data_IF_673295854488
#
_entry.id   IF_673295854488
#
_cell.length_a   1.000
_cell.length_b   1.000
_cell.length_c   1.000
_cell.angle_alpha   90.00
_cell.angle_beta   90.00
_cell.angle_gamma   90.00
#
_symmetry.space_group_name_H-M   'P 1'
#
loop_
_entity.id
_entity.type
_entity.pdbx_description
1 polymer ?
#
# COMPACT_ATOMS: atom_id res chain seq x y z
N UNK A 1 1.55 -33.77 -15.35
CA UNK A 1 0.85 -32.51 -14.48
C UNK A 1 1.39 -31.33 -15.34
N UNK A 2 0.70 -30.17 -15.59
CA UNK A 2 2.05 -29.14 -15.87
C UNK A 2 1.93 -28.41 -14.47
N UNK A 3 2.89 -27.94 -14.28
CA UNK A 3 3.77 -27.45 -13.34
C UNK A 3 4.28 -25.94 -13.36
N UNK A 4 3.85 -24.95 -12.92
CA UNK A 4 4.30 -23.44 -12.38
C UNK A 4 5.65 -23.44 -11.06
N UNK A 5 6.32 -22.72 -11.62
CA UNK A 5 7.58 -22.60 -11.32
C UNK A 5 7.96 -20.87 -11.52
N UNK A 6 7.48 -20.32 -10.04
CA UNK A 6 7.77 -18.99 -10.01
C UNK A 6 8.93 -18.36 -9.30
N UNK A 7 9.72 -18.33 -9.94
CA UNK A 7 11.65 -17.92 -8.83
C UNK A 7 11.19 -16.33 -8.91
N UNK A 8 11.24 -15.79 -7.49
CA UNK A 8 11.24 -14.21 -7.38
C UNK A 8 12.33 -14.00 -6.17
N UNK A 9 12.67 -12.34 -5.82
CA UNK A 9 13.12 -11.86 -4.59
C UNK A 9 11.83 -11.94 -3.99
N UNK A 10 10.56 -11.46 -4.39
CA UNK A 10 9.83 -10.56 -3.72
C UNK A 10 9.61 -10.01 -2.44
N UNK A 11 10.33 -9.45 -2.70
CA UNK A 11 10.78 -8.21 -1.60
C UNK A 11 10.54 -6.46 -2.17
N UNK A 12 9.05 -6.40 -1.26
CA UNK A 12 8.13 -7.45 -0.94
C UNK A 12 7.12 -8.47 -2.23
N UNK A 13 6.49 -9.48 -1.80
CA UNK A 13 5.55 -10.11 -2.35
C UNK A 13 4.27 -8.49 -2.32
N UNK A 14 3.50 -8.74 -3.52
CA UNK A 14 2.44 -7.85 -3.96
C UNK A 14 1.81 -8.33 -4.03
N UNK A 15 0.52 -7.25 -4.71
CA UNK A 15 -0.95 -7.49 -5.58
C UNK A 15 -0.39 -8.27 -7.05
N UNK A 16 0.81 -7.44 -7.49
CA UNK A 16 1.24 -7.75 -8.87
C UNK A 16 1.44 -9.02 -9.48
N UNK A 17 2.25 -9.80 -8.04
CA UNK A 17 2.65 -10.82 -8.22
C UNK A 17 1.31 -11.86 -8.06
N UNK A 18 0.43 -11.88 -7.03
CA UNK A 18 -1.05 -12.29 -7.40
C UNK A 18 -2.12 -12.00 -8.51
N UNK A 19 -1.95 -11.22 -9.22
CA UNK A 19 -2.69 -11.46 -10.68
C UNK A 19 -1.89 -11.94 -11.58
N UNK A 20 -0.86 -11.97 -11.60
CA UNK A 20 0.18 -12.63 -13.03
C UNK A 20 -0.16 -13.79 -12.37
N UNK A 21 0.14 -14.77 -11.08
CA UNK A 21 0.19 -16.29 -11.02
C UNK A 21 -1.48 -16.28 -11.07
N UNK A 22 -2.43 -15.60 -11.12
CA UNK A 22 -3.83 -16.03 -11.52
C UNK A 22 -4.04 -16.31 -12.74
N UNK A 23 -3.99 -15.01 -13.15
CA UNK A 23 -3.98 -14.53 -15.30
C UNK A 23 -3.31 -16.30 -15.75
N UNK A 24 -2.36 -16.14 -15.64
CA UNK A 24 -1.35 -17.82 -15.88
C UNK A 24 -2.11 -18.85 -15.31
N UNK A 25 -2.29 -18.99 -14.30
CA UNK A 25 -3.38 -19.91 -14.06
C UNK A 25 -4.85 -20.37 -14.76
N UNK A 26 -4.96 -19.23 -14.76
CA UNK A 26 -5.99 -19.21 -15.70
C UNK A 26 -6.38 -19.50 -17.32
N UNK A 27 -4.92 -19.07 -18.08
CA UNK A 27 -4.86 -19.47 -19.37
C UNK A 27 -4.12 -20.57 -19.55
N UNK A 28 -3.56 -20.88 -18.24
CA UNK A 28 -2.66 -22.50 -18.45
C UNK A 28 -3.33 -23.38 -17.80
N UNK A 29 -4.13 -23.51 -17.21
CA UNK A 29 -4.46 -24.68 -16.15
C UNK A 29 -3.65 -25.55 -15.56
N UNK A 30 -2.91 -24.80 -14.44
CA UNK A 30 -1.76 -25.61 -13.69
C UNK A 30 -2.47 -26.55 -12.74
N UNK A 31 -1.69 -27.70 -12.77
CA UNK A 31 -1.96 -28.50 -11.52
C UNK A 31 -1.69 -28.44 -10.21
N UNK A 32 0.02 -27.47 -10.00
CA UNK A 32 0.63 -26.97 -9.22
C UNK A 32 1.37 -26.04 -9.50
N UNK A 33 1.50 -25.20 -8.66
CA UNK A 33 2.16 -23.64 -8.39
C UNK A 33 2.92 -23.72 -7.86
N UNK A 34 4.57 -23.35 -8.08
CA UNK A 34 5.50 -23.10 -6.62
C UNK A 34 5.88 -21.69 -6.82
N UNK A 35 6.18 -20.87 -5.51
CA UNK A 35 6.48 -19.58 -5.26
C UNK A 35 8.25 -20.05 -4.80
N UNK A 36 8.93 -19.67 -5.67
CA UNK A 36 10.77 -20.08 -5.55
C UNK A 36 11.47 -18.79 -5.16
N UNK A 37 11.68 -19.02 -3.90
CA UNK A 37 11.78 -17.73 -3.08
C UNK A 37 13.67 -17.70 -3.27
N UNK A 38 14.00 -16.66 -3.98
CA UNK A 38 15.28 -16.27 -4.54
C UNK A 38 16.25 -15.88 -3.40
N UNK A 39 17.35 -16.86 -2.91
CA UNK A 39 18.35 -16.14 -1.82
C UNK A 39 18.97 -14.67 -1.66
N UNK A 40 19.68 -14.65 -3.16
CA UNK A 40 19.43 -13.49 -3.76
C UNK A 40 19.53 -13.07 -4.93
N UNK A 41 19.15 -12.56 -5.69
CA UNK A 41 19.13 -12.04 -7.15
C UNK A 41 20.39 -11.68 -7.69
N UNK A 42 20.86 -12.35 -8.83
CA UNK A 42 22.42 -12.32 -9.50
C UNK A 42 22.81 -10.92 -9.53
N UNK A 43 21.74 -9.93 -9.79
CA UNK A 43 21.67 -8.81 -10.37
C UNK A 43 21.63 -7.43 -9.27
N UNK A 44 20.93 -8.24 -7.65
CA UNK A 44 19.93 -7.06 -6.66
C UNK A 44 20.16 -7.58 -4.92
N UNK A 45 20.59 -6.96 -4.26
CA UNK A 45 20.83 -7.11 -3.18
C UNK A 45 19.32 -7.16 -2.30
N UNK A 46 18.89 -8.35 -1.69
CA UNK A 46 17.71 -8.00 -1.25
C UNK A 46 17.48 -6.87 -0.12
N UNK A 47 16.74 -6.33 0.84
CA UNK A 47 16.58 -5.29 1.40
C UNK A 47 16.61 -5.90 2.77
N UNK A 48 15.56 -6.41 3.04
CA UNK A 48 14.22 -7.54 3.41
C UNK A 48 15.07 -8.87 3.85
N UNK A 49 15.53 -9.36 4.80
CA UNK A 49 15.89 -10.89 5.19
C UNK A 49 15.34 -11.90 4.32
N UNK A 50 16.16 -13.02 4.09
CA UNK A 50 15.47 -14.66 3.80
C UNK A 50 14.34 -14.33 4.71
N UNK A 51 14.18 -14.68 5.72
CA UNK A 51 12.97 -15.06 6.11
C UNK A 51 12.19 -13.72 6.59
N UNK A 52 12.03 -12.65 6.25
CA UNK A 52 11.46 -11.24 6.28
C UNK A 52 10.86 -11.74 5.10
N UNK A 53 11.35 -11.57 3.83
CA UNK A 53 10.84 -12.05 2.73
C UNK A 53 9.64 -13.14 2.62
N UNK A 54 10.28 -14.34 3.48
CA UNK A 54 9.22 -16.07 3.32
C UNK A 54 8.00 -15.42 3.74
N UNK A 55 8.35 -14.67 5.30
CA UNK A 55 7.22 -14.18 6.17
C UNK A 55 5.82 -13.75 5.24
N UNK A 56 6.64 -12.54 4.47
CA UNK A 56 5.56 -11.73 3.68
C UNK A 56 5.16 -12.61 2.55
N UNK A 57 5.61 -13.57 2.41
CA UNK A 57 5.15 -14.52 1.07
C UNK A 57 4.15 -15.65 1.41
N UNK A 58 4.00 -15.91 2.59
CA UNK A 58 2.76 -16.45 3.94
C UNK A 58 1.82 -15.74 3.59
N UNK A 59 2.23 -14.04 4.28
CA UNK A 59 1.00 -13.76 4.80
C UNK A 59 0.25 -13.30 3.30
N UNK A 60 0.96 -13.41 2.18
CA UNK A 60 0.25 -13.21 0.77
C UNK A 60 -0.60 -14.18 0.15
N UNK A 61 0.06 -15.71 0.73
CA UNK A 61 -0.61 -16.55 -0.36
C UNK A 61 -2.13 -16.89 0.10
N UNK A 62 -2.46 -16.33 1.17
CA UNK A 62 -4.07 -16.70 1.60
C UNK A 62 -4.89 -15.87 0.62
N UNK A 63 -4.48 -14.78 -0.15
CA UNK A 63 -4.81 -13.70 -1.24
C UNK A 63 -5.16 -14.23 -2.72
N UNK A 64 -4.33 -15.07 -2.97
CA UNK A 64 -4.16 -16.02 -4.19
C UNK A 64 -5.78 -17.39 -4.07
N UNK A 65 -6.33 -17.12 -5.54
CA UNK A 65 -7.18 -17.94 -5.82
C UNK A 65 -6.66 -19.60 -5.90
N UNK A 66 -5.37 -19.70 -6.39
CA UNK A 66 -5.12 -21.38 -6.53
C UNK A 66 -4.27 -21.57 -5.90
N UNK A 67 -4.15 -22.78 -5.28
CA UNK A 67 -3.27 -23.26 -4.56
C UNK A 67 -1.64 -23.24 -4.77
N UNK A 68 -0.85 -22.51 -3.90
CA UNK A 68 0.25 -22.39 -4.22
C UNK A 68 1.16 -22.84 -3.00
N UNK A 69 2.20 -23.79 -3.49
CA UNK A 69 3.32 -24.36 -2.14
C UNK A 69 4.68 -22.91 -2.42
N UNK A 70 5.04 -22.86 -1.27
CA UNK A 70 6.58 -22.30 -1.18
C UNK A 70 7.80 -23.00 -1.87
N UNK A 71 8.35 -22.83 -2.24
CA UNK A 71 9.86 -23.46 -2.20
C UNK A 71 11.03 -23.06 -1.74
N UNK A 72 11.62 -24.29 -1.08
CA UNK A 72 12.97 -23.38 -0.59
C UNK A 72 14.46 -24.00 -0.75
N UNK A 73 14.53 -24.60 -2.19
CA UNK A 73 15.29 -24.97 -2.23
C UNK A 73 16.33 -23.99 -3.28
N UNK A 74 16.31 -22.56 -3.48
CA UNK A 74 16.90 -21.93 -3.77
C UNK A 74 17.80 -20.60 -2.71
N UNK A 75 17.42 -20.92 -1.76
CA UNK A 75 17.88 -20.51 -0.43
C UNK A 75 18.46 -21.65 0.71
N UNK A 76 18.21 -22.81 0.60
CA UNK A 76 18.52 -23.58 1.39
C UNK A 76 19.60 -24.59 0.73
N UNK A 77 19.41 -25.08 -0.50
CA UNK A 77 20.49 -25.71 -1.35
C UNK A 77 21.10 -25.28 -2.45
N UNK A 78 20.31 -24.51 -2.61
CA UNK A 78 20.83 -23.53 -4.40
C UNK A 78 22.70 -23.46 -3.83
N UNK A 79 23.32 -23.81 -4.96
CA UNK A 79 24.99 -23.36 -4.44
C UNK A 79 25.12 -21.80 -5.06
N UNK A 80 24.61 -22.00 -6.17
CA UNK A 80 25.02 -20.95 -7.22
C UNK A 80 23.64 -19.50 -6.94
N UNK A 81 22.27 -19.91 -7.26
CA UNK A 81 21.20 -19.48 -7.23
C UNK A 81 21.26 -19.11 -8.75
N UNK A 82 21.90 -19.86 -9.73
CA UNK A 82 21.05 -19.56 -10.67
C UNK A 82 19.90 -20.53 -11.59
N UNK A 83 19.17 -19.99 -11.89
CA UNK A 83 17.57 -20.30 -12.43
C UNK A 83 18.24 -22.10 -12.87
N UNK A 84 19.07 -22.58 -13.88
CA UNK A 84 19.11 -24.05 -14.33
C UNK A 84 18.95 -24.82 -13.00
N UNK A 85 19.74 -25.09 -11.63
CA UNK A 85 19.78 -25.08 -11.00
C UNK A 85 18.48 -25.59 -10.29
N UNK A 86 17.88 -24.29 -10.28
CA UNK A 86 16.30 -24.85 -9.88
C UNK A 86 15.72 -25.72 -10.91
N UNK A 87 15.84 -25.30 -11.99
CA UNK A 87 15.02 -26.05 -12.81
C UNK A 87 15.51 -27.65 -13.01
N UNK A 88 16.84 -27.88 -12.87
CA UNK A 88 17.10 -28.89 -12.85
C UNK A 88 16.72 -29.98 -11.67
N UNK A 89 16.35 -29.73 -10.22
CA UNK A 89 15.91 -29.96 -9.08
C UNK A 89 14.55 -30.04 -9.49
N UNK A 90 13.38 -29.30 -10.00
CA UNK A 90 12.19 -29.68 -10.43
C UNK A 90 11.79 -30.52 -11.14
N UNK A 91 13.27 -30.94 -12.65
CA UNK A 91 13.07 -31.88 -13.58
C UNK A 91 13.50 -33.42 -12.95
N UNK A 92 14.22 -33.45 -11.75
CA UNK A 92 14.53 -34.57 -10.64
C UNK A 92 13.51 -35.20 -10.28
N UNK A 93 12.53 -33.94 -9.76
CA UNK A 93 11.52 -34.40 -8.98
C UNK A 93 10.07 -34.66 -9.95
N UNK A 94 10.04 -34.22 -10.89
CA UNK A 94 9.18 -34.47 -12.38
C UNK A 94 9.22 -34.93 -13.00
N UNK A 95 9.97 -35.73 -13.56
CA UNK A 95 10.69 -36.46 -14.85
C UNK A 95 9.69 -36.50 -16.05
N UNK A 96 8.76 -36.60 -15.69
CA UNK A 96 7.09 -36.86 -16.89
C UNK A 96 6.66 -35.66 -16.82
N UNK A 97 6.19 -34.81 -16.58
CA UNK A 97 5.62 -33.36 -16.02
C UNK A 97 6.16 -32.30 -17.00
N UNK A 98 5.32 -31.85 -17.16
CA UNK A 98 5.47 -29.76 -18.15
C UNK A 98 5.82 -29.24 -16.96
N UNK A 99 6.61 -28.84 -17.16
CA UNK A 99 7.36 -27.14 -16.01
C UNK A 99 7.37 -26.26 -17.13
N UNK A 100 6.67 -25.63 -15.98
CA UNK A 100 6.59 -23.94 -16.84
C UNK A 100 7.45 -22.93 -16.16
N UNK A 101 8.12 -22.20 -16.80
CA UNK A 101 9.05 -21.17 -15.84
C UNK A 101 8.34 -19.73 -16.23
N UNK A 102 7.78 -19.13 -15.33
CA UNK A 102 7.68 -17.49 -15.23
C UNK A 102 8.50 -16.55 -15.07
N UNK A 103 8.51 -15.73 -16.29
CA UNK A 103 9.34 -14.71 -15.81
C UNK A 103 8.95 -13.35 -16.32
N UNK A 104 9.24 -12.38 -15.73
CA UNK A 104 8.92 -10.61 -16.14
C UNK A 104 9.76 -10.60 -17.51
N UNK A 105 9.14 -9.59 -18.51
CA UNK A 105 9.83 -9.16 -19.93
C UNK A 105 10.78 -8.47 -19.73
N UNK A 106 11.58 -7.83 -18.37
CA UNK A 106 12.93 -7.40 -17.92
C UNK A 106 13.90 -8.65 -18.31
N UNK A 107 13.35 -9.80 -17.81
CA UNK A 107 14.10 -11.05 -17.82
C UNK A 107 14.46 -11.68 -19.38
N UNK A 108 13.15 -11.62 -20.07
CA UNK A 108 13.12 -12.00 -21.37
C UNK A 108 14.04 -11.48 -22.17
N UNK A 109 14.72 -10.38 -21.54
CA UNK A 109 15.08 -9.11 -22.56
C UNK A 109 16.73 -9.63 -22.36
N UNK A 110 17.24 -10.10 -21.55
CA UNK A 110 18.71 -10.59 -20.85
C UNK A 110 18.73 -12.31 -21.02
N UNK A 111 17.40 -12.79 -21.14
CA UNK A 111 17.34 -14.72 -20.69
C UNK A 111 19.09 -15.35 -21.69
N UNK A 112 19.18 -14.62 -23.13
CA UNK A 112 19.97 -15.15 -23.81
C UNK A 112 21.59 -15.48 -23.08
N UNK A 113 21.76 -14.38 -21.92
CA UNK A 113 23.02 -14.20 -21.39
C UNK A 113 22.49 -14.98 -19.65
N UNK A 114 21.77 -15.66 -19.47
CA UNK A 114 21.48 -16.74 -18.43
C UNK A 114 22.30 -17.51 -18.53
N UNK A 115 22.65 -18.50 -17.77
CA UNK A 115 23.57 -19.56 -17.35
C UNK A 115 23.17 -20.70 -17.75
N UNK A 116 23.66 -21.40 -19.13
CA UNK A 116 23.01 -22.59 -19.53
C UNK A 116 21.35 -22.43 -20.13
N UNK A 117 21.29 -21.21 -20.67
CA UNK A 117 19.86 -21.11 -21.05
C UNK A 117 18.64 -21.64 -22.36
N UNK A 118 19.90 -22.10 -23.17
CA UNK A 118 19.63 -23.53 -24.15
C UNK A 118 18.96 -24.71 -23.69
N UNK A 119 19.70 -24.77 -22.13
CA UNK A 119 18.94 -26.24 -21.42
C UNK A 119 17.85 -25.70 -20.31
N UNK A 120 17.93 -24.66 -20.38
CA UNK A 120 16.43 -24.33 -19.04
C UNK A 120 15.44 -24.34 -20.55
N UNK A 121 15.57 -24.03 -21.29
CA UNK A 121 14.75 -24.05 -22.77
C UNK A 121 14.08 -25.22 -23.12
N UNK A 122 15.16 -26.32 -22.93
CA UNK A 122 14.95 -27.53 -23.35
C UNK A 122 14.51 -28.62 -22.01
N UNK A 123 14.37 -28.12 -20.81
CA UNK A 123 13.70 -28.92 -19.86
C UNK A 123 12.64 -28.08 -19.63
N UNK A 124 12.09 -26.99 -19.64
CA UNK A 124 10.70 -26.14 -19.06
C UNK A 124 9.84 -24.99 -20.60
N UNK A 125 9.22 -24.87 -20.69
CA UNK A 125 8.15 -24.07 -21.32
C UNK A 125 8.41 -22.77 -20.66
N UNK A 126 8.54 -21.95 -21.24
CA UNK A 126 9.02 -20.13 -20.77
C UNK A 126 7.67 -19.85 -21.03
N UNK A 127 7.35 -19.55 -19.60
CA UNK A 127 5.80 -17.76 -19.93
C UNK A 127 6.63 -16.75 -19.26
N UNK A 128 6.02 -15.74 -19.89
CA UNK A 128 6.32 -14.11 -19.57
C UNK A 128 5.14 -13.40 -19.25
N UNK A 129 5.26 -12.40 -18.67
CA UNK A 129 4.69 -11.10 -18.40
C UNK A 129 5.01 -9.93 -18.52
N UNK A 130 4.04 -8.71 -19.33
CA UNK A 130 4.68 -7.56 -19.11
C UNK A 130 4.95 -7.00 -17.82
N UNK A 131 5.81 -6.09 -17.94
CA UNK A 131 6.66 -5.59 -16.80
C UNK A 131 6.31 -3.49 -17.61
N UNK A 132 6.59 -2.52 -16.69
CA UNK A 132 6.38 -1.17 -16.65
C UNK A 132 7.87 -0.69 -17.37
N UNK A 133 7.67 0.00 -18.35
CA UNK A 133 8.63 0.37 -18.96
C UNK A 133 9.82 -0.44 -19.87
N UNK A 134 9.04 -1.78 -20.48
CA UNK A 134 9.80 -3.01 -21.39
C UNK A 134 8.94 -3.28 -22.07
N UNK A 135 9.65 -3.32 -23.83
CA UNK A 135 8.60 -3.44 -24.91
C UNK A 135 9.13 -4.99 -25.57
N UNK A 136 8.19 -5.50 -25.98
CA UNK A 136 7.85 -7.04 -26.29
C UNK A 136 8.87 -7.01 -27.32
N UNK A 137 10.35 -6.13 -27.69
CA UNK A 137 10.77 -6.44 -29.31
C UNK A 137 11.92 -7.68 -28.71
N UNK A 138 11.60 -8.19 -27.96
CA UNK A 138 13.06 -9.26 -27.70
C UNK A 138 12.88 -10.38 -28.70
N UNK A 139 14.28 -10.32 -29.41
CA UNK A 139 14.41 -11.53 -30.15
C UNK A 139 14.41 -12.89 -29.14
N UNK A 140 14.51 -12.81 -28.14
CA UNK A 140 14.58 -14.06 -27.19
C UNK A 140 13.24 -14.75 -27.12
N UNK A 141 11.91 -14.01 -27.89
CA UNK A 141 10.69 -14.40 -27.63
C UNK A 141 10.80 -15.61 -28.24
N UNK A 142 11.03 -15.23 -30.26
CA UNK A 142 11.10 -16.18 -31.05
C UNK A 142 11.74 -16.96 -30.87
N UNK A 143 13.13 -16.56 -30.02
CA UNK A 143 14.16 -17.66 -30.47
C UNK A 143 14.05 -18.72 -29.58
N UNK A 144 13.52 -18.65 -28.07
CA UNK A 144 13.03 -19.45 -27.21
C UNK A 144 12.03 -20.21 -26.91
N UNK A 145 11.06 -19.81 -28.37
CA UNK A 145 9.32 -19.47 -28.48
C UNK A 145 8.86 -19.26 -26.70
N UNK A 146 8.93 -18.50 -26.18
CA UNK A 146 8.21 -17.97 -24.99
C UNK A 146 7.11 -17.75 -25.37
N UNK A 147 5.74 -18.23 -24.61
CA UNK A 147 4.56 -17.49 -24.29
C UNK A 147 4.24 -16.39 -23.60
N UNK A 148 3.21 -15.71 -23.83
CA UNK A 148 2.93 -14.31 -23.10
C UNK A 148 1.69 -14.87 -22.37
N UNK A 149 1.72 -14.62 -20.80
CA UNK A 149 0.41 -14.50 -20.08
C UNK A 149 -0.39 -13.55 -20.18
N UNK A 150 -1.65 -13.11 -20.71
CA UNK A 150 -2.24 -12.70 -21.12
C UNK A 150 -3.07 -11.75 -20.17
N UNK A 151 -4.07 -10.65 -20.11
CA UNK A 151 -4.77 -10.23 -18.79
C UNK A 151 -4.42 -9.65 -17.95
N UNK A 152 -2.90 -9.34 -18.10
CA UNK A 152 -2.06 -8.89 -16.97
C UNK A 152 -1.47 -7.54 -17.35
N UNK A 153 -2.03 -6.69 -16.52
CA UNK A 153 -1.79 -5.01 -17.06
C UNK A 153 -1.57 -4.61 -15.19
N UNK A 154 -0.59 -4.38 -14.47
CA UNK A 154 -0.51 -3.82 -13.39
C UNK A 154 0.74 -3.04 -13.13
N UNK A 155 0.42 -1.32 -13.40
CA UNK A 155 2.41 -0.82 -12.97
C UNK A 155 1.92 -0.75 -11.65
N UNK A 156 2.58 -2.09 -11.32
CA UNK A 156 3.37 -2.01 -9.83
C UNK A 156 4.52 -2.74 -9.57
N UNK A 157 5.51 -2.28 -8.68
CA UNK A 157 7.14 -3.31 -8.64
C UNK A 157 6.69 -3.40 -7.45
N UNK A 158 7.99 -4.22 -6.85
CA UNK A 158 8.33 -4.42 -5.21
C UNK A 158 9.43 -3.15 -4.99
N UNK A 159 9.61 -2.00 -5.78
CA UNK A 159 10.47 -0.89 -5.72
C UNK A 159 9.13 -0.10 -5.56
N UNK A 160 8.56 0.39 -6.24
CA UNK A 160 7.31 1.66 -6.20
C UNK A 160 7.08 0.89 -4.59
N UNK A 161 6.63 -0.22 -3.88
CA UNK A 161 6.18 -0.27 -2.62
C UNK A 161 7.56 0.41 -1.44
N UNK A 162 8.40 -0.44 -2.08
CA UNK A 162 9.99 -0.18 -1.07
C UNK A 162 9.86 1.25 -0.78
N UNK A 163 9.95 2.68 -1.82
CA UNK A 163 9.73 3.71 -1.70
C UNK A 163 8.79 4.25 -1.65
N UNK A 164 7.66 3.74 -1.40
CA UNK A 164 6.30 4.22 -1.04
C UNK A 164 5.38 5.10 -2.42
N UNK A 165 5.97 4.93 -3.57
CA UNK A 165 5.33 5.53 -4.51
C UNK A 165 3.93 4.99 -4.86
N UNK A 166 3.82 4.09 -4.80
CA UNK A 166 2.72 3.26 -4.77
C UNK A 166 2.61 1.90 -4.02
N UNK A 167 1.69 1.46 -2.60
CA UNK A 167 2.00 0.44 -2.05
C UNK A 167 0.10 -0.47 -2.35
N UNK A 168 0.47 -1.26 -3.00
CA UNK A 168 -0.63 -2.40 -3.72
C UNK A 168 -0.11 -3.92 -3.51
N UNK A 169 -0.40 -4.05 -2.51
CA UNK A 169 -0.25 -4.98 -1.31
C UNK A 169 -1.17 -5.94 -0.22
N UNK A 170 -1.66 -7.01 -0.15
CA UNK A 170 -2.27 -7.14 1.10
C UNK A 170 -2.21 -6.68 2.40
N UNK A 171 -2.86 -5.92 3.26
CA UNK A 171 -2.94 -5.47 4.36
C UNK A 171 -2.15 -6.12 5.11
N UNK A 172 -1.93 -7.46 5.82
CA UNK A 172 -1.53 -8.68 6.26
C UNK A 172 0.36 -7.81 6.22
N UNK A 173 0.70 -7.94 4.80
CA UNK A 173 1.77 -7.54 4.03
C UNK A 173 2.01 -6.52 4.58
N UNK A 174 1.34 -5.49 4.11
CA UNK A 174 1.84 -3.99 4.47
C UNK A 174 1.69 -3.82 6.64
N UNK A 175 1.58 -4.23 7.14
CA UNK A 175 1.38 -4.60 8.50
C UNK A 175 2.39 -5.04 8.73
N UNK A 176 3.31 -5.99 8.37
CA UNK A 176 4.30 -6.60 8.27
C UNK A 176 5.71 -5.92 8.27
N UNK A 177 5.80 -4.83 7.22
CA UNK A 177 6.70 -3.96 6.47
C UNK A 177 6.41 -2.56 7.88
N UNK A 178 5.12 -2.63 8.01
CA UNK A 178 5.50 -1.39 9.13
C UNK A 178 5.66 -1.90 10.48
N UNK A 179 5.25 -2.74 10.87
CA UNK A 179 5.66 -3.50 12.33
C UNK A 179 7.44 -3.68 12.37
N UNK A 180 7.99 -4.03 11.33
CA UNK A 180 9.42 -4.64 11.15
C UNK A 180 10.57 -3.36 10.37
N UNK A 181 9.41 -1.99 10.53
CA UNK A 181 9.79 -1.09 9.90
C UNK A 181 11.47 -1.24 8.56
N UNK A 182 10.22 -1.81 7.79
CA UNK A 182 10.99 -2.48 6.43
C UNK A 182 10.72 -1.15 5.66
N UNK A 183 11.68 -0.93 4.32
CA UNK A 183 11.85 0.14 3.41
C UNK A 183 11.40 1.24 3.96
N UNK A 184 10.38 2.13 3.22
CA UNK A 184 10.25 3.44 3.64
C UNK A 184 9.15 3.53 5.27
N UNK A 185 9.17 2.41 6.26
CA UNK A 185 8.64 2.31 6.98
C UNK A 185 9.48 2.61 7.95
N UNK A 186 11.27 2.48 7.77
CA UNK A 186 12.07 3.33 8.39
C UNK A 186 12.25 4.57 8.61
N UNK A 187 12.02 5.16 7.77
CA UNK A 187 12.15 6.41 7.28
C UNK A 187 10.98 7.11 8.07
N UNK A 188 9.45 6.73 8.06
CA UNK A 188 8.37 7.36 9.06
C UNK A 188 8.58 7.23 10.18
N UNK A 189 9.53 5.65 10.82
CA UNK A 189 9.80 5.68 12.12
C UNK A 189 10.76 6.70 12.52
N UNK A 190 11.73 7.16 11.86
CA UNK A 190 12.77 7.73 12.20
C UNK A 190 12.22 9.41 12.36
N UNK A 191 10.90 9.72 12.18
CA UNK A 191 10.34 11.18 11.77
C UNK A 191 9.36 11.07 13.33
N UNK A 192 9.16 9.97 14.08
CA UNK A 192 8.26 9.63 14.88
C UNK A 192 8.84 8.52 16.62
N UNK A 193 7.93 9.36 17.61
CA UNK A 193 8.86 9.00 18.61
C UNK A 193 7.50 7.28 18.77
N UNK A 194 7.97 6.55 18.98
CA UNK A 194 7.68 5.15 19.26
C UNK A 194 5.80 5.38 20.11
N UNK A 195 5.30 5.87 20.94
CA UNK A 195 4.15 6.24 20.62
C UNK A 195 3.34 6.65 19.13
N UNK A 196 3.74 7.48 18.75
CA UNK A 196 3.20 8.24 17.59
C UNK A 196 3.53 7.47 16.47
N UNK A 197 4.22 6.74 16.11
CA UNK A 197 4.51 5.33 15.22
C UNK A 197 3.59 4.57 15.35
N UNK A 198 3.16 4.19 16.56
CA UNK A 198 2.21 3.68 16.93
C UNK A 198 0.79 3.39 16.85
N UNK A 199 0.55 5.15 17.08
CA UNK A 199 -0.78 5.57 16.50
C UNK A 199 -1.34 5.89 14.92
N UNK A 200 0.25 6.37 14.39
CA UNK A 200 0.01 5.96 13.04
C UNK A 200 -0.16 4.84 12.51
N UNK A 201 0.32 3.67 12.64
CA UNK A 201 0.21 1.97 11.94
C UNK A 201 -1.58 1.82 12.56
N UNK A 202 -1.55 2.24 13.71
CA UNK A 202 -3.41 1.69 13.86
C UNK A 202 -4.37 2.81 13.01
N UNK A 203 -4.19 4.47 12.78
CA UNK A 203 -4.67 5.20 12.15
C UNK A 203 -4.62 4.24 10.67
N UNK A 204 -3.41 4.00 10.05
CA UNK A 204 -3.34 3.70 8.92
C UNK A 204 -4.33 2.24 8.34
N UNK A 205 -3.94 1.31 9.56
CA UNK A 205 -5.05 0.00 9.32
C UNK A 205 -6.75 0.53 9.43
N UNK A 206 -7.01 0.99 10.07
CA UNK A 206 -8.34 1.58 10.32
C UNK A 206 -8.72 2.75 9.20
N UNK A 207 -8.28 4.10 8.36
CA UNK A 207 -8.01 3.87 7.53
C UNK A 207 -8.47 2.79 6.25
N UNK A 208 -7.58 1.79 5.81
CA UNK A 208 -7.36 1.15 4.99
C UNK A 208 -8.67 0.08 5.11
N UNK A 209 -9.37 -0.21 6.66
CA UNK A 209 -10.12 -1.04 7.02
C UNK A 209 -11.84 -0.49 6.17
N UNK A 210 -11.66 1.41 6.63
CA UNK A 210 -12.83 2.17 6.39
C UNK A 210 -12.93 2.00 4.86
N UNK A 211 -11.99 2.09 4.10
CA UNK A 211 -12.35 2.57 2.88
C UNK A 211 -12.50 1.14 2.01
N UNK A 212 -11.80 0.04 2.82
CA UNK A 212 -12.68 -1.78 2.17
C UNK A 212 -14.13 -1.74 2.65
N UNK A 213 -14.48 -1.35 3.27
CA UNK A 213 -15.82 -1.86 4.01
C UNK A 213 -16.50 -0.84 3.02
N UNK A 214 -16.32 0.11 2.80
CA UNK A 214 -17.39 1.16 1.92
C UNK A 214 -17.14 0.45 0.56
N UNK A 215 -16.33 -0.02 0.16
CA UNK A 215 -16.00 -0.75 -1.74
C UNK A 215 -15.21 0.31 -2.32
N UNK A 216 -14.93 1.08 -1.19
CA UNK A 216 -13.15 2.25 -2.19
C UNK A 216 -12.16 1.30 -2.33
N UNK A 217 -11.96 0.33 -3.03
CA UNK A 217 -10.94 -0.82 -2.76
C UNK A 217 -9.60 -0.04 -3.87
N UNK A 218 -10.24 1.04 -4.59
CA UNK A 218 -9.05 1.60 -5.65
C UNK A 218 -8.18 2.95 -4.65
N UNK A 219 -8.96 2.73 -3.94
CA UNK A 219 -7.66 4.48 -3.03
C UNK A 219 -7.50 3.26 -1.33
N UNK A 220 -7.55 2.06 -0.95
CA UNK A 220 -7.37 1.39 0.21
C UNK A 220 -6.16 1.87 0.84
N UNK A 221 -5.22 1.94 -0.63
CA UNK A 221 -3.49 1.64 -0.51
C UNK A 221 -3.41 3.10 -0.11
N UNK A 222 -3.99 3.96 -0.39
CA UNK A 222 -3.91 5.53 -0.48
C UNK A 222 -4.30 6.13 1.32
N UNK A 223 -4.91 5.37 1.41
CA UNK A 223 -5.66 5.57 2.85
C UNK A 223 -4.48 5.03 3.83
N UNK A 224 -4.40 3.86 3.60
CA UNK A 224 -3.34 3.08 4.52
C UNK A 224 -1.89 4.30 4.52
N UNK A 225 -1.55 4.76 3.29
CA UNK A 225 -0.25 5.52 2.99
C UNK A 225 -1.01 7.07 3.71
N UNK A 226 -2.02 7.23 3.45
CA UNK A 226 -2.55 8.74 4.39
C UNK A 226 -2.75 8.61 5.90
N UNK A 227 -3.09 7.10 6.72
CA UNK A 227 -2.93 7.10 8.16
C UNK A 227 -1.67 7.01 8.46
N UNK A 228 -0.85 6.15 7.67
CA UNK A 228 0.60 6.84 8.44
C UNK A 228 1.52 7.37 7.96
N UNK A 229 0.99 8.06 7.05
CA UNK A 229 2.33 9.59 6.89
C UNK A 229 1.23 11.38 7.87
N UNK A 230 0.33 10.92 8.13
CA UNK A 230 -0.58 12.05 8.75
C UNK A 230 0.21 13.16 9.78
N UNK A 231 1.11 12.22 10.87
CA UNK A 231 1.60 12.76 11.94
C UNK A 231 3.09 12.89 11.75
N UNK A 232 2.98 13.41 10.55
CA UNK A 232 5.15 13.36 10.38
C UNK A 232 5.35 14.68 10.59
N UNK A 233 5.02 15.29 10.44
CA UNK A 233 5.10 17.25 10.45
C UNK A 233 5.60 17.60 12.14
N UNK A 234 4.89 16.10 13.49
CA UNK A 234 4.53 16.53 14.75
C UNK A 234 5.52 16.89 15.33
N UNK A 235 7.06 15.67 15.27
CA UNK A 235 7.56 16.50 15.73
C UNK A 235 9.19 17.18 15.10
N UNK A 236 8.61 18.38 14.43
CA UNK A 236 9.12 19.21 13.56
C UNK A 236 9.67 20.15 14.76
N UNK A 237 10.96 20.88 14.42
CA UNK A 237 10.89 22.15 15.66
C UNK A 237 10.26 23.43 15.42
N UNK A 238 9.48 24.04 16.36
CA UNK A 238 9.01 25.59 16.01
C UNK A 238 9.44 26.53 14.66
N UNK A 239 10.98 26.29 14.67
CA UNK A 239 11.56 27.35 13.70
C UNK A 239 11.46 26.80 12.39
N UNK A 240 11.48 25.71 12.45
CA UNK A 240 11.47 24.65 10.82
C UNK A 240 9.45 24.78 10.63
N UNK A 241 8.84 24.56 12.02
CA UNK A 241 7.35 24.47 11.28
C UNK A 241 7.09 25.84 11.03
N UNK A 242 7.57 26.95 11.27
CA UNK A 242 6.99 28.38 11.07
C UNK A 242 7.75 28.63 9.59
N UNK A 243 9.17 28.40 8.97
CA UNK A 243 9.69 28.44 8.03
C UNK A 243 8.58 27.58 6.67
N UNK A 244 8.54 26.45 7.04
CA UNK A 244 7.96 25.81 5.88
C UNK A 244 6.04 26.23 6.07
N UNK A 245 5.96 27.13 6.72
CA UNK A 245 4.33 27.87 6.94
C UNK A 245 4.09 29.02 5.88
N UNK A 246 5.52 29.76 6.93
CA UNK A 246 5.68 31.22 5.89
C UNK A 246 6.11 30.97 4.62
N UNK A 247 6.94 29.56 3.76
CA UNK A 247 6.92 29.58 2.50
C UNK A 247 6.30 28.96 1.89
N UNK A 248 5.51 28.45 2.18
CA UNK A 248 5.04 26.83 1.32
C UNK A 248 3.08 27.19 1.98
N UNK A 249 2.82 27.49 2.76
CA UNK A 249 1.48 27.82 3.10
C UNK A 249 1.26 29.06 3.84
N UNK A 250 1.59 30.39 3.23
CA UNK A 250 1.29 31.68 3.71
C UNK A 250 -0.16 31.99 3.91
N UNK A 251 -1.06 31.30 3.62
CA UNK A 251 -2.55 31.75 3.51
C UNK A 251 -3.11 30.99 4.93
N UNK A 252 -2.26 30.30 5.09
CA UNK A 252 -2.62 29.36 6.46
C UNK A 252 -1.92 29.32 7.82
N UNK A 253 -0.76 30.44 8.01
CA UNK A 253 -0.06 31.13 9.18
C UNK A 253 -0.77 31.93 10.38
N UNK A 254 -2.12 32.53 9.80
CA UNK A 254 -3.57 32.80 10.62
C UNK A 254 -4.10 31.32 11.69
N UNK A 255 -3.84 30.03 11.29
CA UNK A 255 -4.14 29.04 11.66
C UNK A 255 -3.46 29.19 13.50
N UNK A 256 -3.81 28.43 14.68
CA UNK A 256 -3.19 27.53 15.90
C UNK A 256 -1.84 27.56 15.38
N UNK A 257 -0.96 27.45 16.02
CA UNK A 257 0.34 26.42 16.28
C UNK A 257 0.17 24.91 15.86
N UNK A 258 -0.88 24.45 16.66
CA UNK A 258 -1.30 23.13 16.85
C UNK A 258 -1.59 22.12 15.65
N UNK A 259 -2.41 23.40 14.44
CA UNK A 259 -2.71 23.02 13.07
C UNK A 259 -1.45 22.67 12.39
N UNK A 260 -0.18 23.30 12.74
CA UNK A 260 0.48 23.62 11.39
C UNK A 260 1.37 22.41 11.67
N UNK A 261 1.37 21.33 12.06
CA UNK A 261 2.04 19.84 11.82
C UNK A 261 1.34 19.22 10.15
N UNK A 262 -0.10 19.42 10.59
CA UNK A 262 -0.73 18.75 9.47
C UNK A 262 0.15 19.42 7.46
N UNK A 263 -0.19 20.43 7.85
CA UNK A 263 0.87 21.28 6.18
C UNK A 263 2.51 20.48 6.10
N UNK A 264 2.93 20.91 7.41
CA UNK A 264 4.46 20.50 7.84
C UNK A 264 4.30 18.86 6.90
N UNK A 265 3.62 18.48 7.50
CA UNK A 265 3.43 16.93 7.28
C UNK A 265 3.43 16.68 5.91
N UNK A 266 2.14 17.34 5.55
CA UNK A 266 1.75 17.02 4.18
C UNK A 266 3.00 17.71 3.01
N UNK A 267 3.72 18.40 3.43
CA UNK A 267 5.21 19.24 2.88
C UNK A 267 6.64 17.87 2.59
N UNK A 268 6.36 17.19 4.12
CA UNK A 268 7.42 16.51 3.96
C UNK A 268 7.03 14.90 2.97
N UNK A 269 5.65 14.65 3.41
CA UNK A 269 5.22 13.72 2.42
C UNK A 269 5.23 13.72 0.95
N UNK A 270 5.71 15.34 0.21
CA UNK A 270 5.67 15.47 -0.83
C UNK A 270 7.39 15.59 -1.09
N UNK A 271 8.56 15.99 -0.40
CA UNK A 271 9.73 16.22 -0.36
C UNK A 271 10.24 15.06 0.07
N UNK A 272 9.95 14.35 1.17
CA UNK A 272 10.94 13.14 1.67
C UNK A 272 10.64 11.22 1.71
N UNK A 273 9.48 11.43 0.41
CA UNK A 273 8.24 11.01 -0.25
C UNK A 273 8.19 10.83 -1.01
N UNK A 274 8.25 12.03 -1.56
CA UNK A 274 8.44 11.89 -3.33
C UNK A 274 6.86 11.81 -3.56
N UNK A 275 6.20 11.86 -2.44
CA UNK A 275 4.44 11.95 -2.70
C UNK A 275 3.91 13.36 -3.94
N UNK A 276 3.66 12.85 -5.00
CA UNK A 276 2.83 14.25 -5.55
C UNK A 276 1.35 14.04 -5.84
N UNK A 277 0.94 13.02 -5.49
CA UNK A 277 -0.70 12.70 -5.40
C UNK A 277 -1.42 13.42 -4.36
N UNK A 278 -1.85 14.60 -5.24
CA UNK A 278 -2.91 16.12 -4.18
C UNK A 278 -3.98 15.26 -3.86
N UNK A 279 -4.26 13.86 -3.70
CA UNK A 279 -5.81 13.22 -3.15
C UNK A 279 -4.95 13.16 -1.48
N UNK A 280 -3.90 12.41 -1.60
CA UNK A 280 -2.73 11.89 -0.68
C UNK A 280 -2.49 13.63 0.40
N UNK A 281 -1.67 13.80 -0.17
CA UNK A 281 -1.01 15.36 0.09
C UNK A 281 -2.24 16.19 1.28
N UNK A 282 -3.46 16.45 0.25
CA UNK A 282 -4.83 16.90 0.60
C UNK A 282 -5.47 16.12 2.08
N UNK A 283 -5.00 14.80 2.25
CA UNK A 283 -5.87 13.89 2.89
C UNK A 283 -5.10 14.25 4.21
N UNK A 284 -3.64 14.05 4.05
CA UNK A 284 -2.43 14.37 4.90
C UNK A 284 -3.04 16.14 5.75
N UNK A 285 -2.87 17.04 4.71
CA UNK A 285 -3.16 18.46 4.83
C UNK A 285 -3.81 18.95 6.10
N UNK A 286 -5.19 17.83 5.96
CA UNK A 286 -6.72 18.77 6.67
C UNK A 286 -7.03 17.33 7.92
N UNK A 287 -6.34 16.14 7.45
CA UNK A 287 -6.15 15.32 8.74
C UNK A 287 -7.16 15.72 10.26
N UNK A 288 -6.27 17.51 10.81
CA UNK A 288 -6.82 17.86 12.33
C UNK A 288 -7.77 18.53 11.90
N UNK A 289 -7.92 19.60 10.65
CA UNK A 289 -8.67 20.32 10.92
C UNK A 289 -10.13 19.62 10.34
N UNK A 290 -10.50 19.22 9.43
CA UNK A 290 -11.32 19.29 8.40
C UNK A 290 -10.83 20.33 7.06
N UNK A 291 -12.24 20.73 6.21
CA UNK A 291 -12.37 21.91 5.37
C UNK A 291 -13.70 21.70 4.96
N UNK A 292 -14.19 22.83 4.42
CA UNK A 292 -15.15 22.83 2.97
C UNK A 292 -14.90 21.93 1.68
N UNK A 293 -16.10 20.69 1.74
CA UNK A 293 -15.98 20.22 0.52
C UNK A 293 -14.46 19.21 0.50
N UNK A 294 -14.59 18.25 1.45
CA UNK A 294 -13.35 17.34 2.20
C UNK A 294 -14.01 16.12 0.87
N UNK A 295 -12.82 15.40 0.27
CA UNK A 295 -13.02 13.97 -0.47
C UNK A 295 -13.29 12.84 0.55
N UNK A 296 -13.62 11.55 0.25
CA UNK A 296 -13.72 10.75 0.82
C UNK A 296 -12.53 10.71 1.06
N UNK A 297 -10.83 10.44 0.84
CA UNK A 297 -9.78 10.12 1.69
C UNK A 297 -10.17 11.25 2.12
N UNK A 298 -9.81 12.18 2.49
CA UNK A 298 -9.32 13.41 3.45
C UNK A 298 -11.00 12.59 4.44
N UNK A 299 -12.14 12.33 4.63
CA UNK A 299 -13.19 12.07 5.55
C UNK A 299 -12.68 10.82 6.28
N UNK A 300 -12.40 10.00 5.33
CA UNK A 300 -11.39 8.48 6.04
C UNK A 300 -10.15 9.07 6.80
N UNK A 301 -9.52 10.02 6.50
CA UNK A 301 -8.67 10.53 7.29
C UNK A 301 -8.83 11.17 8.47
N UNK A 302 -9.72 11.97 8.71
CA UNK A 302 -10.03 12.89 9.56
C UNK A 302 -10.37 11.63 10.72
N UNK A 303 -11.58 10.72 10.53
CA UNK A 303 -12.12 10.09 11.58
C UNK A 303 -11.39 8.87 11.93
N UNK A 304 -10.57 8.32 10.58
CA UNK A 304 -9.11 7.35 11.57
C UNK A 304 -8.52 7.85 12.61
N UNK A 305 -8.11 9.10 12.27
CA UNK A 305 -7.29 9.95 13.60
C UNK A 305 -8.10 10.54 14.35
N UNK A 306 -9.27 10.45 14.55
CA UNK A 306 -10.14 10.59 15.91
C UNK A 306 -10.38 9.72 16.88
N UNK A 307 -10.95 8.55 16.25
CA UNK A 307 -11.34 7.42 16.51
C UNK A 307 -10.41 6.46 16.75
N UNK A 308 -9.14 6.32 16.50
CA UNK A 308 -7.81 5.18 16.53
C UNK A 308 -8.57 4.63 18.24
N UNK A 309 -8.00 3.28 18.44
CA UNK A 309 -8.49 2.73 19.43
C UNK A 309 -7.47 2.93 21.06
N UNK A 310 -5.92 3.34 20.00
CA UNK A 310 -5.04 3.45 20.81
C UNK A 310 -5.22 5.31 21.90
N UNK A 311 -5.83 6.00 21.39
CA UNK A 311 -6.51 7.11 21.54
C UNK A 311 -7.07 6.98 23.41
N UNK A 312 -7.35 5.62 23.88
CA UNK A 312 -7.44 5.05 25.31
C UNK A 312 -8.92 5.57 25.79
N UNK A 313 -10.03 5.72 25.00
CA UNK A 313 -11.52 5.84 24.63
C UNK A 313 -12.37 4.64 23.99
N UNK A 314 -13.17 4.00 24.25
CA UNK A 314 -14.21 3.44 23.53
C UNK A 314 -14.66 4.45 22.49
N UNK A 315 -13.97 3.57 20.93
CA UNK A 315 -14.31 4.36 19.81
C UNK A 315 -14.80 3.36 18.95
N UNK A 316 -14.96 2.04 19.75
CA UNK A 316 -16.25 0.95 18.91
C UNK A 316 -16.99 0.94 18.00
N UNK A 317 -17.92 1.78 18.86
CA UNK A 317 -19.77 2.08 17.69
C UNK A 317 -19.06 3.39 16.81
N UNK A 318 -18.45 4.31 16.76
CA UNK A 318 -17.82 5.08 15.88
C UNK A 318 -17.15 4.52 14.44
N UNK A 319 -16.36 3.37 14.70
CA UNK A 319 -15.41 2.43 14.08
C UNK A 319 -16.55 1.68 13.53
N UNK A 320 -17.47 1.40 13.82
CA UNK A 320 -18.47 -0.04 13.10
C UNK A 320 -19.90 1.22 12.29
N UNK A 321 -20.05 2.53 13.09
CA UNK A 321 -20.70 3.56 12.40
C UNK A 321 -19.83 4.00 10.73
N UNK A 322 -18.30 4.20 10.97
CA UNK A 322 -17.79 5.03 9.63
C UNK A 322 -17.74 3.24 8.46
N UNK A 323 -17.46 2.39 9.18
CA UNK A 323 -17.17 1.19 7.96
C UNK A 323 -18.53 1.08 7.79
N UNK A 324 -19.59 1.03 8.26
CA UNK A 324 -20.71 0.96 7.50
C UNK A 324 -21.46 2.11 6.36
N UNK A 325 -20.66 3.22 7.00
CA UNK A 325 -21.34 4.26 5.93
C UNK A 325 -20.27 5.80 6.32
N UNK A 326 -19.57 6.07 5.53
CA UNK A 326 -18.11 6.99 5.65
C UNK A 326 -18.74 8.46 5.90
N UNK A 327 -20.25 8.53 4.95
CA UNK A 327 -19.92 10.08 4.92
C UNK A 327 -20.77 10.40 6.33
N UNK A 328 -22.18 9.35 7.06
CA UNK A 328 -22.70 9.53 7.83
C UNK A 328 -21.59 9.27 9.25
N UNK A 329 -20.89 8.68 9.04
CA UNK A 329 -19.90 8.48 10.42
C UNK A 329 -18.85 9.19 10.23
N UNK A 330 -18.75 10.26 9.26
CA UNK A 330 -17.88 11.07 9.66
C UNK A 330 -18.56 12.45 10.08
N UNK A 331 -19.80 13.08 9.58
CA UNK A 331 -20.74 13.36 10.21
C UNK A 331 -20.80 13.07 11.73
N UNK A 332 -21.04 11.85 12.50
CA UNK A 332 -21.21 11.87 13.76
C UNK A 332 -19.91 12.22 14.01
N UNK A 333 -18.74 11.49 13.67
CA UNK A 333 -17.60 11.62 14.54
C UNK A 333 -17.08 13.52 14.51
N UNK A 334 -17.26 13.93 13.04
CA UNK A 334 -16.94 15.84 13.39
C UNK A 334 -18.02 15.92 14.83
N UNK A 335 -19.18 15.67 15.07
CA UNK A 335 -20.19 16.78 15.63
C UNK A 335 -19.53 16.17 17.29
N UNK A 336 -19.11 14.92 17.78
CA UNK A 336 -18.97 14.52 18.49
C UNK A 336 -17.55 15.20 18.89
N UNK A 337 -16.35 15.55 18.28
CA UNK A 337 -15.46 16.01 17.95
C UNK A 337 -15.44 17.24 18.42
N UNK A 338 -16.12 18.18 17.98
CA UNK A 338 -16.62 20.05 18.57
C UNK A 338 -17.50 19.84 19.20
N UNK A 339 -17.93 18.57 20.02
CA UNK A 339 -19.02 18.91 21.33
C UNK A 339 -17.86 18.43 22.75
N UNK A 340 -16.93 17.19 22.14
CA UNK A 340 -15.62 17.49 23.30
C UNK A 340 -14.77 18.47 23.49
N UNK A 341 -14.17 18.98 22.17
CA UNK A 341 -13.50 20.43 22.31
C UNK A 341 -14.44 21.36 22.86
N UNK A 342 -15.03 22.31 23.26
CA UNK A 342 -16.59 22.97 23.56
C UNK A 342 -16.37 22.84 24.80
N UNK A 343 -16.80 21.46 25.07
CA UNK A 343 -16.95 20.96 26.62
C UNK A 343 -15.45 21.03 27.79
N UNK A 344 -14.31 20.98 26.74
CA UNK A 344 -13.05 20.69 27.43
C UNK A 344 -12.35 22.42 27.57
N UNK A 345 -12.83 23.30 26.69
CA UNK A 345 -12.71 24.95 26.68
C UNK A 345 -13.44 25.50 26.99
N UNK A 346 -14.69 25.08 27.58
CA UNK A 346 -16.08 25.51 28.61
C UNK A 346 -15.26 26.66 29.93
N UNK A 347 -13.96 26.19 30.01
CA UNK A 347 -13.18 26.85 31.58
C UNK A 347 -12.41 28.00 30.95
N UNK A 348 -12.46 28.51 29.60
CA UNK A 348 -11.43 29.12 29.09
C UNK A 348 -12.35 29.98 28.18
N UNK A 349 -12.61 31.41 27.94
CA UNK A 349 -13.15 32.18 27.37
C UNK A 349 -13.23 32.23 26.14
N UNK A 350 -12.00 31.87 25.61
CA UNK A 350 -11.78 32.24 24.20
C UNK A 350 -11.56 30.91 22.81
N UNK A 351 -12.86 29.67 23.57
CA UNK A 351 -12.55 28.72 22.48
C UNK A 351 -13.03 29.57 21.08
N UNK A 352 -12.43 29.40 20.13
CA UNK A 352 -12.72 30.14 18.51
C UNK A 352 -12.80 28.66 17.83
N UNK A 353 -13.05 28.02 17.24
CA UNK A 353 -12.57 26.88 16.01
C UNK A 353 -12.25 27.63 15.07
N UNK A 354 -10.73 27.11 14.52
CA UNK A 354 -10.08 27.71 13.57
C UNK A 354 -10.99 27.77 12.51
N UNK A 355 -10.66 28.76 11.63
CA UNK A 355 -11.54 28.95 10.62
C UNK A 355 -11.93 27.73 9.28
N UNK A 356 -10.98 26.53 9.40
CA UNK A 356 -10.81 25.36 8.31
C UNK A 356 -12.08 24.55 9.19
N UNK A 357 -11.82 24.67 10.46
CA UNK A 357 -12.93 23.29 11.43
C UNK A 357 -14.52 24.23 11.06
N UNK A 358 -14.28 25.82 11.38
CA UNK A 358 -15.11 26.22 10.98
C UNK A 358 -16.00 26.16 10.02
N UNK A 359 -14.99 26.35 8.78
CA UNK A 359 -15.90 25.89 7.43
C UNK A 359 -16.34 24.24 7.24
N UNK A 360 -15.42 23.69 7.60
CA UNK A 360 -16.01 22.02 7.73
C UNK A 360 -17.16 22.33 8.38
N UNK A 361 -17.71 22.52 9.61
CA UNK A 361 -18.82 22.64 10.28
C UNK A 361 -20.10 23.46 9.66
N UNK A 362 -19.74 24.13 8.78
CA UNK A 362 -20.85 25.19 8.36
C UNK A 362 -21.15 24.14 7.07
N UNK A 363 -20.68 23.76 6.45
CA UNK A 363 -20.41 22.64 5.36
C UNK A 363 -21.40 21.41 5.73
N UNK A 364 -20.68 20.68 6.95
CA UNK A 364 -21.54 19.30 7.23
C UNK A 364 -22.54 19.27 7.84
N UNK A 365 -22.37 20.41 9.08
CA UNK A 365 -23.17 20.02 9.87
C UNK A 365 -24.35 21.18 9.95
N UNK A 366 -24.48 22.49 9.45
CA UNK A 366 -25.41 23.57 9.56
C UNK A 366 -25.78 23.67 7.88
N UNK A 367 -25.32 23.36 6.95
CA UNK A 367 -26.08 23.30 5.74
C UNK A 367 -26.78 21.95 5.19
N UNK A 368 -28.29 22.11 5.66
CA UNK A 368 -29.16 21.32 5.37
C UNK A 368 -29.12 20.55 3.84
N UNK A 369 -28.97 21.25 2.81
CA UNK A 369 -29.01 21.48 1.22
C UNK A 369 -27.87 20.12 0.94
N UNK A 370 -26.09 19.91 1.93
CA UNK A 370 -25.36 19.20 1.71
C UNK A 370 -25.89 17.78 2.18
N UNK A 371 -26.37 17.68 3.12
CA UNK A 371 -27.03 16.49 3.56
C UNK A 371 -28.34 15.79 3.06
N UNK A 372 -29.06 16.80 2.27
CA UNK A 372 -29.90 15.80 1.55
C UNK A 372 -29.23 15.48 0.14
N UNK A 373 -28.10 16.00 -0.52
CA UNK A 373 -27.54 15.71 -1.79
C UNK A 373 -26.28 14.47 -1.92
N UNK A 374 -25.70 14.09 -0.39
CA UNK A 374 -25.31 13.42 0.11
C UNK A 374 -26.10 11.75 0.23
N UNK A 375 -27.07 12.23 0.64
CA UNK A 375 -28.64 10.91 1.11
C UNK A 375 -28.65 10.61 -0.68
N UNK A 376 -28.76 11.20 -1.42
CA UNK A 376 -29.03 10.80 -2.62
C UNK A 376 -27.71 10.26 -3.84
N UNK A 377 -26.58 10.66 -3.32
CA UNK A 377 -25.71 10.14 -4.07
C UNK A 377 -25.30 8.96 -3.22
N UNK A 378 -25.54 8.59 -2.04
CA UNK A 378 -25.22 7.18 -1.97
C UNK A 378 -26.50 5.91 -2.04
N UNK A 379 -27.82 6.34 -2.55
CA UNK A 379 -28.59 5.55 -3.31
C UNK A 379 -28.29 5.48 -4.86
N UNK A 380 -27.67 6.05 -5.00
CA UNK A 380 -26.95 5.77 -6.63
C UNK A 380 -25.91 4.70 -6.88
N UNK A 381 -25.86 4.13 -5.97
CA UNK A 381 -24.81 3.12 -6.14
C UNK A 381 -25.06 1.57 -5.55
N UNK A 382 -26.84 1.25 -5.56
CA UNK A 382 -27.53 0.06 -5.49
C UNK A 382 -28.23 -0.41 -6.81
N UNK A 383 -27.26 -0.30 -7.96
CA UNK A 383 -27.47 -1.16 -8.64
C UNK A 383 -26.46 -1.67 -9.58
#
# INVERSE_FOLDING_TARGET
MKILLFPGSFDPFHSGHINVIEAANKQFNFDKLYLILSKNSVNKKAIATVEQRLDMLKLGLPFCKCNIEIDDYEYTKSKSGYSIETVRYFKDIYPNDDLYLLIGLDQVNVFNAWKEAKEIKSLVNIIYYDRPGYCETSPNIIKYNMMKVNGFSRDISSTDIRNLNKLDAPLPILNYITLHKLYFAHDVYNLLDLRRYRHSMSVANLCYEIAEANGYNSIKAKAFMVGLLHDIGKYADITELNTIMYEHFSEYIDLPVYAYHQFVGSYYAAKQFNILDADILNAIKYHCTGRHGMSVLEKIAYVADKIDPLRGYDSKYMIDLCKANITGGFIYVLSQNIEFNMNKHKEKDNYSDNRLTADCVDDYLNNKHHQEREKNNDARFDY
#
